data_IF_344472098516
#
_entry.id   IF_344472098516
#
_cell.length_a   1.000
_cell.length_b   1.000
_cell.length_c   1.000
_cell.angle_alpha   90.00
_cell.angle_beta   90.00
_cell.angle_gamma   90.00
#
_symmetry.space_group_name_H-M   'P 1'
#
loop_
_entity.id
_entity.type
_entity.pdbx_description
1 polymer ?
#
# COMPACT_ATOMS: atom_id res chain seq x y z
N UNK A 1 6.32 -10.63 41.91
CA UNK A 1 4.84 -9.66 41.31
C UNK A 1 5.11 -9.65 39.78
N UNK A 2 4.86 -9.95 38.72
CA UNK A 2 5.22 -9.88 37.35
C UNK A 2 4.00 -8.79 36.52
N UNK A 3 4.64 -7.62 36.72
CA UNK A 3 3.69 -6.79 35.52
C UNK A 3 3.43 -7.69 34.46
N UNK A 4 2.64 -7.95 34.61
CA UNK A 4 1.99 -8.47 33.10
C UNK A 4 1.55 -6.94 32.02
N UNK A 5 2.19 -6.68 31.03
CA UNK A 5 2.13 -5.97 29.92
C UNK A 5 0.56 -6.45 29.79
N UNK A 6 -0.41 -5.10 29.44
CA UNK A 6 -1.68 -4.83 29.32
C UNK A 6 -1.27 -5.32 27.62
N UNK A 7 -2.07 -6.71 27.18
CA UNK A 7 -1.71 -6.66 25.20
C UNK A 7 -2.78 -5.07 24.93
N UNK A 8 -2.52 -4.57 23.94
CA UNK A 8 -3.08 -3.36 23.33
C UNK A 8 -4.26 -5.14 22.24
N UNK A 9 -5.61 -3.66 23.12
CA UNK A 9 -6.78 -4.53 22.88
C UNK A 9 -6.72 -5.58 21.62
N UNK A 10 -6.95 -7.07 21.83
CA UNK A 10 -6.24 -7.75 20.60
C UNK A 10 -7.47 -7.77 19.68
N UNK A 11 -7.60 -7.54 18.87
CA UNK A 11 -8.65 -7.93 17.88
C UNK A 11 -8.60 -9.32 16.71
N UNK A 12 -9.50 -9.50 16.59
CA UNK A 12 -10.03 -10.46 15.63
C UNK A 12 -10.00 -10.32 13.98
N UNK A 13 -9.43 -10.63 13.13
CA UNK A 13 -10.44 -10.52 11.63
C UNK A 13 -9.99 -11.92 11.23
N UNK A 14 -12.13 -12.35 10.64
CA UNK A 14 -11.79 -13.53 10.53
C UNK A 14 -12.73 -13.49 9.17
N UNK A 15 -11.99 -14.09 8.16
CA UNK A 15 -12.09 -14.12 6.70
C UNK A 15 -13.30 -15.86 6.66
N UNK A 16 -14.55 -15.14 5.53
CA UNK A 16 -15.64 -16.12 5.89
C UNK A 16 -16.21 -15.97 7.43
N UNK A 17 -16.62 -15.31 8.33
CA UNK A 17 -16.76 -14.51 9.73
C UNK A 17 -18.45 -15.17 9.39
N UNK A 18 -19.19 -15.04 8.43
CA UNK A 18 -20.32 -15.20 8.71
C UNK A 18 -20.70 -16.74 8.14
N UNK A 19 -20.23 -17.63 7.91
CA UNK A 19 -19.94 -18.81 7.60
C UNK A 19 -20.36 -19.45 9.15
N UNK A 20 -20.79 -20.48 9.16
CA UNK A 20 -20.87 -21.15 10.12
C UNK A 20 -19.66 -21.74 11.12
N UNK A 21 -18.66 -22.13 10.54
CA UNK A 21 -17.24 -22.16 10.99
C UNK A 21 -16.53 -20.90 11.46
N UNK A 22 -16.89 -19.92 10.58
CA UNK A 22 -16.41 -18.22 10.87
C UNK A 22 -17.46 -17.84 12.11
N UNK A 23 -18.89 -18.47 12.63
CA UNK A 23 -19.28 -17.80 13.87
C UNK A 23 -19.01 -18.45 14.78
N UNK A 24 -18.19 -19.65 15.11
CA UNK A 24 -17.68 -20.59 15.63
C UNK A 24 -16.72 -19.57 16.24
N UNK A 25 -15.88 -19.65 15.20
CA UNK A 25 -14.11 -19.13 14.95
C UNK A 25 -14.67 -17.77 16.18
N UNK A 26 -15.50 -16.41 15.80
CA UNK A 26 -15.92 -15.27 16.24
C UNK A 26 -16.20 -15.81 17.33
N UNK A 27 -16.74 -16.64 18.23
CA UNK A 27 -17.28 -17.13 19.21
C UNK A 27 -16.36 -17.63 20.70
N UNK A 28 -15.46 -18.53 19.33
CA UNK A 28 -13.96 -18.59 20.79
C UNK A 28 -13.19 -17.72 20.72
N UNK A 29 -13.30 -16.76 20.18
CA UNK A 29 -12.15 -15.53 20.01
C UNK A 29 -13.07 -14.46 20.95
N UNK A 30 -14.16 -14.65 21.09
CA UNK A 30 -15.01 -13.66 22.42
C UNK A 30 -14.85 -14.26 23.24
N UNK A 31 -14.86 -15.54 23.48
CA UNK A 31 -14.60 -16.41 24.92
C UNK A 31 -13.24 -15.95 25.42
N UNK A 32 -12.32 -16.02 24.48
CA UNK A 32 -10.87 -15.65 25.15
C UNK A 32 -10.71 -14.35 25.26
N UNK A 33 -11.65 -13.56 25.05
CA UNK A 33 -11.55 -12.23 25.68
C UNK A 33 -11.08 -11.14 24.78
N UNK A 34 -11.51 -10.91 23.90
CA UNK A 34 -10.89 -10.43 22.20
C UNK A 34 -12.40 -8.93 22.41
N UNK A 35 -11.39 -7.84 22.85
CA UNK A 35 -12.41 -6.53 23.03
C UNK A 35 -13.40 -6.61 21.21
N UNK A 36 -12.54 -6.81 19.90
CA UNK A 36 -13.05 -6.62 19.10
C UNK A 36 -12.99 -7.50 17.93
N UNK A 37 -13.89 -8.16 17.19
CA UNK A 37 -14.04 -9.19 16.05
C UNK A 37 -14.60 -8.45 14.99
N UNK A 38 -14.04 -8.93 13.79
CA UNK A 38 -13.93 -8.07 12.40
C UNK A 38 -13.96 -9.50 11.47
N UNK A 39 -15.84 -9.74 10.93
CA UNK A 39 -15.90 -10.86 10.50
C UNK A 39 -16.28 -10.24 8.78
N UNK A 40 -15.20 -10.56 8.20
CA UNK A 40 -15.10 -10.43 6.20
C UNK A 40 -15.97 -11.48 5.77
N UNK A 41 -16.86 -11.08 4.59
CA UNK A 41 -17.89 -11.71 3.81
C UNK A 41 -17.62 -11.13 2.74
N UNK A 42 -17.96 -11.91 1.77
CA UNK A 42 -18.12 -11.72 0.02
C UNK A 42 -19.66 -11.58 0.16
N UNK A 43 -20.40 -12.01 0.55
CA UNK A 43 -21.87 -11.65 0.73
C UNK A 43 -22.89 -11.15 2.25
N UNK A 44 -23.04 -10.27 2.33
CA UNK A 44 -23.47 -9.40 3.71
C UNK A 44 -24.33 -10.21 4.16
N UNK A 45 -24.96 -11.15 3.81
CA UNK A 45 -26.54 -12.06 4.40
C UNK A 45 -25.84 -12.95 5.44
N UNK A 46 -26.68 -13.46 6.91
CA UNK A 46 -26.36 -14.08 7.34
C UNK A 46 -27.05 -15.39 6.76
N UNK A 47 -25.97 -16.56 6.19
CA UNK A 47 -26.96 -18.16 6.05
C UNK A 47 -27.91 -17.85 6.98
N UNK A 48 -29.24 -18.37 6.23
CA UNK A 48 -30.47 -18.65 7.25
C UNK A 48 -30.73 -19.36 7.91
N UNK A 49 -30.16 -19.59 9.10
CA UNK A 49 -29.73 -20.14 9.84
C UNK A 49 -30.23 -19.92 11.05
N UNK A 50 -31.35 -20.73 12.42
CA UNK A 50 -31.35 -20.03 13.52
C UNK A 50 -30.33 -19.94 14.54
N UNK A 51 -29.84 -20.77 14.64
CA UNK A 51 -28.30 -21.27 14.91
C UNK A 51 -27.32 -20.02 15.21
N UNK A 52 -26.94 -19.57 13.85
CA UNK A 52 -26.59 -18.55 13.36
C UNK A 52 -26.24 -17.78 14.12
N UNK A 53 -27.90 -17.03 13.81
CA UNK A 53 -28.70 -15.69 14.71
C UNK A 53 -28.04 -15.75 16.09
N UNK A 54 -28.19 -16.67 16.73
CA UNK A 54 -28.31 -16.97 18.20
C UNK A 54 -27.01 -17.13 18.82
N UNK A 55 -26.05 -17.57 17.44
CA UNK A 55 -24.26 -17.19 18.07
C UNK A 55 -24.23 -15.81 17.69
N UNK A 56 -24.62 -14.53 17.14
CA UNK A 56 -24.45 -13.58 16.50
C UNK A 56 -24.46 -13.05 17.67
N UNK A 57 -25.75 -12.86 18.46
CA UNK A 57 -26.77 -12.62 19.08
C UNK A 57 -25.79 -12.24 20.91
N UNK A 58 -25.28 -14.18 20.96
CA UNK A 58 -24.02 -14.16 21.78
C UNK A 58 -22.88 -13.31 21.68
N UNK A 59 -22.39 -12.98 20.71
CA UNK A 59 -21.02 -12.87 20.13
C UNK A 59 -21.11 -11.42 20.97
N UNK A 60 -21.95 -10.67 20.26
CA UNK A 60 -22.01 -9.19 20.14
C UNK A 60 -22.54 -8.38 21.42
N UNK A 61 -23.10 -9.58 22.77
CA UNK A 61 -23.00 -9.30 23.99
C UNK A 61 -21.78 -9.55 25.16
N UNK A 62 -20.77 -10.35 24.28
CA UNK A 62 -19.43 -10.40 24.77
C UNK A 62 -18.46 -9.30 24.04
N UNK A 63 -18.51 -8.89 23.03
CA UNK A 63 -17.38 -7.91 22.44
C UNK A 63 -17.83 -7.49 21.57
N UNK A 64 -17.12 -6.25 20.60
CA UNK A 64 -17.81 -5.78 19.43
C UNK A 64 -17.32 -6.20 17.89
N UNK A 65 -18.70 -6.85 17.64
CA UNK A 65 -18.20 -7.18 16.47
C UNK A 65 -18.97 -6.95 15.23
N UNK A 66 -18.34 -6.69 13.97
CA UNK A 66 -18.43 -5.87 12.50
C UNK A 66 -17.88 -6.91 11.76
N UNK A 67 -18.90 -6.69 11.25
CA UNK A 67 -19.71 -7.51 9.68
C UNK A 67 -19.30 -6.86 8.54
N UNK A 68 -17.94 -7.01 8.13
CA UNK A 68 -17.34 -5.88 6.56
C UNK A 68 -17.77 -7.17 5.41
N UNK A 69 -18.30 -6.08 4.60
CA UNK A 69 -18.43 -6.80 3.25
C UNK A 69 -17.19 -6.52 2.08
N UNK A 70 -16.66 -7.60 2.08
CA UNK A 70 -15.01 -7.09 1.00
C UNK A 70 -14.77 -8.60 0.57
N UNK A 71 -14.37 -8.42 -0.69
CA UNK A 71 -14.02 -9.64 -1.79
C UNK A 71 -12.66 -9.69 -1.65
N UNK A 72 -12.25 -10.00 -1.01
CA UNK A 72 -10.12 -10.88 -0.84
C UNK A 72 -9.80 -10.34 -1.84
N UNK A 73 -10.35 -10.89 -3.58
CA UNK A 73 -9.67 -10.94 -4.39
C UNK A 73 -9.44 -9.25 -5.14
N UNK A 74 -10.41 -8.33 -4.58
CA UNK A 74 -10.24 -7.10 -4.54
C UNK A 74 -9.20 -6.50 -3.91
N UNK A 75 -7.56 -5.92 -3.69
CA UNK A 75 -6.93 -5.32 -3.53
C UNK A 75 -7.80 -3.95 -3.06
N UNK A 76 -7.91 -2.99 -3.63
CA UNK A 76 -8.75 -2.34 -3.05
C UNK A 76 -9.73 -2.11 -1.74
N UNK A 77 -10.66 -2.91 -1.65
CA UNK A 77 -11.98 -3.30 -0.64
C UNK A 77 -10.87 -3.73 0.84
N UNK A 78 -9.74 -5.01 -0.31
CA UNK A 78 -8.95 -5.66 1.44
C UNK A 78 -8.36 -4.40 1.94
N UNK A 79 -6.98 -3.53 1.27
CA UNK A 79 -6.67 -2.64 1.95
C UNK A 79 -7.48 -1.70 3.03
N UNK A 80 -8.72 -1.14 2.09
CA UNK A 80 -9.80 -0.36 3.30
C UNK A 80 -10.02 -1.26 4.15
N UNK A 81 -10.34 -2.61 4.46
CA UNK A 81 -10.93 -3.75 5.52
C UNK A 81 -9.63 -3.45 6.48
N UNK A 82 -8.22 -3.70 6.56
CA UNK A 82 -7.29 -3.87 6.89
C UNK A 82 -7.09 -2.39 8.12
N UNK A 83 -7.32 -1.39 7.05
CA UNK A 83 -7.27 -0.20 7.28
C UNK A 83 -7.99 -0.10 8.88
N UNK A 84 -9.73 -0.27 8.55
CA UNK A 84 -10.64 0.09 9.62
C UNK A 84 -9.91 -0.99 10.77
N UNK A 85 -9.53 -2.14 10.31
CA UNK A 85 -9.58 -3.22 11.44
C UNK A 85 -8.15 -2.67 12.37
N UNK A 86 -6.93 -2.30 11.93
CA UNK A 86 -6.49 -1.52 12.70
C UNK A 86 -6.56 -0.38 13.73
N UNK A 87 -8.06 0.19 13.62
CA UNK A 87 -8.61 1.59 14.22
C UNK A 87 -8.05 2.46 13.45
N UNK A 88 -8.14 2.46 12.38
CA UNK A 88 -7.37 3.72 11.08
C UNK A 88 -8.85 3.98 11.13
N UNK A 89 -9.39 4.69 11.95
CA UNK A 89 -11.29 5.58 11.85
C UNK A 89 -11.45 6.29 10.84
N UNK A 90 -12.18 6.52 10.03
CA UNK A 90 -12.61 7.49 9.23
C UNK A 90 -13.82 7.88 10.00
N UNK A 91 -13.34 9.12 9.94
CA UNK A 91 -14.15 10.76 10.08
C UNK A 91 -14.05 11.51 11.26
N UNK A 92 -13.05 11.94 12.25
CA UNK A 92 -13.61 13.47 12.47
C UNK A 92 -12.60 13.90 11.33
N UNK A 93 -13.85 14.46 10.82
CA UNK A 93 -13.61 15.75 9.32
C UNK A 93 -12.05 15.40 8.66
N UNK A 94 -12.85 14.46 7.85
CA UNK A 94 -11.67 13.22 6.84
C UNK A 94 -11.31 14.63 5.64
N UNK A 95 -10.54 15.30 6.36
CA UNK A 95 -9.43 16.20 5.36
C UNK A 95 -8.61 15.30 4.86
N UNK A 96 -8.67 14.16 3.46
CA UNK A 96 -7.77 13.58 3.17
C UNK A 96 -6.43 14.01 3.04
N UNK A 97 -6.20 15.69 3.12
CA UNK A 97 -5.02 16.28 3.15
C UNK A 97 -3.57 15.95 4.77
N UNK A 98 -4.41 15.24 5.85
CA UNK A 98 -3.80 15.89 7.01
C UNK A 98 -2.56 14.76 7.32
N UNK A 99 -3.08 14.00 6.65
CA UNK A 99 -1.76 12.53 7.49
C UNK A 99 -0.90 12.01 5.82
N UNK A 100 -1.88 12.36 4.99
CA UNK A 100 -1.14 12.79 3.85
C UNK A 100 -0.35 14.35 3.92
N UNK A 101 -0.04 14.94 4.57
CA UNK A 101 0.20 16.21 4.63
C UNK A 101 1.59 16.29 5.13
N UNK A 102 2.33 15.54 5.86
CA UNK A 102 3.72 14.98 5.76
C UNK A 102 3.82 14.44 5.13
N UNK A 103 3.73 13.28 4.46
CA UNK A 103 4.31 12.67 3.16
C UNK A 103 3.23 13.07 1.88
N UNK A 104 2.42 13.52 1.67
CA UNK A 104 1.83 13.98 0.60
C UNK A 104 1.92 15.57 0.56
N UNK A 105 2.07 16.36 1.60
CA UNK A 105 2.63 17.34 1.57
C UNK A 105 3.86 17.79 1.01
N UNK A 106 4.84 16.17 1.48
CA UNK A 106 5.91 16.30 0.44
C UNK A 106 5.78 16.14 -0.83
N UNK A 107 4.42 15.27 -1.18
CA UNK A 107 4.96 14.93 -2.56
C UNK A 107 4.13 15.63 -3.01
N UNK A 108 3.16 16.40 -2.70
CA UNK A 108 2.40 17.28 -3.64
C UNK A 108 3.36 18.49 -3.73
N UNK A 109 4.30 19.23 -3.04
CA UNK A 109 4.93 20.22 -3.00
C UNK A 109 6.64 19.68 -4.05
N UNK A 110 6.93 18.46 -3.71
CA UNK A 110 7.62 17.84 -4.90
C UNK A 110 7.35 18.14 -6.14
N UNK A 111 8.56 18.88 -6.87
CA UNK A 111 8.85 19.13 -7.97
C UNK A 111 9.07 17.66 -8.55
N UNK A 112 8.61 17.25 -9.73
CA UNK A 112 9.57 16.12 -10.53
C UNK A 112 11.20 15.77 -10.65
N UNK A 113 11.35 16.74 -9.78
CA UNK A 113 12.81 16.43 -9.87
C UNK A 113 12.74 16.10 -8.35
N UNK A 114 12.00 16.30 -7.22
CA UNK A 114 12.39 15.69 -6.09
C UNK A 114 11.80 14.45 -6.05
N UNK A 115 11.02 14.29 -6.67
CA UNK A 115 10.24 12.58 -7.03
C UNK A 115 11.78 11.87 -7.91
N UNK A 116 11.81 11.96 -8.72
CA UNK A 116 13.50 11.89 -9.22
C UNK A 116 14.67 11.13 -8.32
N UNK A 117 14.62 12.17 -7.40
CA UNK A 117 15.78 12.69 -6.18
C UNK A 117 15.35 11.42 -5.88
N UNK A 118 14.42 11.37 -4.80
CA UNK A 118 14.17 9.88 -3.46
C UNK A 118 13.69 8.39 -4.48
N UNK A 119 13.74 8.45 -5.86
CA UNK A 119 13.79 7.44 -6.72
C UNK A 119 15.23 6.86 -6.59
N UNK A 120 16.03 7.83 -7.27
CA UNK A 120 17.72 7.27 -7.24
C UNK A 120 18.02 7.19 -5.81
N UNK A 121 18.24 8.07 -4.64
CA UNK A 121 18.78 7.22 -3.49
C UNK A 121 17.51 5.79 -2.91
N UNK A 122 16.35 5.45 -3.00
CA UNK A 122 16.21 4.33 -3.35
C UNK A 122 16.80 3.00 -3.42
N UNK A 123 16.50 3.30 -5.26
CA UNK A 123 17.30 2.09 -6.25
C UNK A 123 18.58 2.34 -5.32
N UNK A 124 19.84 3.40 -5.39
CA UNK A 124 21.08 3.34 -4.79
C UNK A 124 21.09 2.51 -3.48
N UNK A 125 20.03 2.61 -2.94
CA UNK A 125 20.34 1.66 -1.36
C UNK A 125 20.27 0.36 -1.94
N UNK A 126 19.36 0.18 -2.70
CA UNK A 126 18.80 -1.26 -2.68
C UNK A 126 20.00 -1.70 -4.04
N UNK A 127 20.76 -1.25 -4.42
CA UNK A 127 22.07 -1.81 -5.13
C UNK A 127 23.13 -1.95 -4.18
N UNK A 128 23.05 -1.02 -3.43
CA UNK A 128 24.01 -1.23 -2.44
C UNK A 128 24.00 -2.48 -1.92
N UNK A 129 22.72 -2.13 -0.81
CA UNK A 129 22.61 -3.93 -0.01
C UNK A 129 22.10 -4.94 -0.71
N UNK A 130 22.36 -4.80 -2.08
CA UNK A 130 22.35 -6.07 -3.30
C UNK A 130 20.76 -6.54 -3.08
N UNK A 131 20.07 -6.16 -2.61
CA UNK A 131 18.32 -6.30 -2.67
C UNK A 131 18.20 -6.27 -4.34
N UNK A 132 17.29 -7.22 -4.76
CA UNK A 132 16.60 -7.64 -5.84
C UNK A 132 15.58 -6.85 -6.13
N UNK A 133 15.25 -6.40 -7.39
CA UNK A 133 14.13 -6.02 -8.10
C UNK A 133 13.09 -6.58 -8.75
N UNK A 134 12.09 -6.50 -8.30
CA UNK A 134 11.21 -7.15 -9.15
C UNK A 134 11.19 -6.61 -10.81
N UNK A 135 10.97 -7.59 -11.49
CA UNK A 135 11.09 -7.57 -13.39
C UNK A 135 9.77 -6.34 -13.45
N UNK A 136 8.95 -6.69 -13.06
CA UNK A 136 7.74 -5.53 -13.02
C UNK A 136 7.63 -4.55 -12.72
N UNK A 137 8.48 -4.36 -11.63
CA UNK A 137 8.36 -3.04 -10.40
C UNK A 137 9.77 -2.28 -11.78
N UNK A 138 10.70 -2.84 -12.02
CA UNK A 138 11.49 -2.62 -12.81
C UNK A 138 11.09 -1.76 -14.26
N UNK A 139 10.26 -2.33 -14.68
CA UNK A 139 9.41 -2.14 -16.33
C UNK A 139 8.48 -0.61 -15.79
N UNK A 140 7.80 -0.47 -15.21
CA UNK A 140 7.26 0.01 -14.47
C UNK A 140 8.41 1.44 -13.99
N UNK A 141 9.22 1.56 -13.43
CA UNK A 141 10.57 2.99 -13.21
C UNK A 141 10.97 3.18 -14.78
N UNK A 142 11.00 2.09 -15.39
CA UNK A 142 11.65 1.97 -17.16
C UNK A 142 10.37 2.98 -17.75
N UNK A 143 9.81 2.73 -17.87
CA UNK A 143 7.88 3.28 -18.38
C UNK A 143 8.40 4.52 -17.59
N UNK A 144 8.43 4.89 -16.46
CA UNK A 144 8.13 6.20 -15.81
C UNK A 144 9.18 7.29 -16.51
N UNK A 145 10.66 6.84 -16.36
CA UNK A 145 11.84 7.18 -16.64
C UNK A 145 11.59 7.90 -18.78
N UNK A 146 11.34 6.91 -19.13
CA UNK A 146 10.99 7.02 -20.92
C UNK A 146 9.73 8.03 -20.88
N UNK A 147 9.21 7.93 -19.99
CA UNK A 147 7.64 9.28 -20.45
C UNK A 147 8.03 10.59 -19.46
N UNK A 148 9.19 10.60 -18.58
CA UNK A 148 9.52 11.81 -18.64
C UNK A 148 10.69 12.25 -19.04
N UNK A 149 11.25 11.57 -19.89
CA UNK A 149 12.63 11.90 -20.66
C UNK A 149 11.81 12.85 -22.03
N UNK A 150 10.99 12.15 -22.26
CA UNK A 150 10.28 12.49 -23.94
C UNK A 150 9.70 13.72 -23.12
N UNK A 151 8.91 14.44 -22.08
CA UNK A 151 8.55 15.52 -21.71
C UNK A 151 9.50 16.59 -21.45
N UNK A 152 10.27 16.08 -20.65
CA UNK A 152 11.86 17.14 -20.78
C UNK A 152 12.24 17.42 -22.40
N UNK A 153 12.19 16.16 -22.96
CA UNK A 153 12.62 16.93 -24.63
C UNK A 153 11.68 18.02 -25.21
N UNK A 154 10.53 17.29 -25.21
CA UNK A 154 9.40 18.64 -25.82
C UNK A 154 9.11 19.90 -25.12
N UNK A 155 9.36 19.75 -23.49
CA UNK A 155 9.93 21.19 -22.72
C UNK A 155 10.98 21.72 -23.63
N UNK A 156 11.97 21.01 -23.21
CA UNK A 156 13.14 21.65 -23.91
C UNK A 156 13.24 22.46 -25.50
N UNK A 157 12.46 21.77 -26.27
CA UNK A 157 12.40 22.17 -27.64
C UNK A 157 11.67 23.49 -27.76
N UNK A 158 10.17 23.72 -26.62
CA UNK A 158 9.71 24.72 -26.49
C UNK A 158 9.95 25.80 -25.74
N UNK A 159 10.97 25.35 -24.80
CA UNK A 159 11.16 26.79 -23.88
C UNK A 159 12.87 26.84 -24.19
N UNK A 160 13.87 26.41 -25.48
CA UNK A 160 14.64 27.07 -25.94
C UNK A 160 15.04 28.43 -26.44
N UNK A 161 14.21 29.11 -26.51
CA UNK A 161 13.52 30.41 -26.83
C UNK A 161 13.68 31.46 -25.35
N UNK A 162 13.32 30.65 -24.78
CA UNK A 162 13.07 31.73 -23.18
C UNK A 162 14.40 32.23 -22.22
N UNK A 163 14.44 33.34 -22.79
CA UNK A 163 15.76 33.79 -21.78
C UNK A 163 15.78 33.69 -20.23
N UNK A 164 14.89 33.16 -19.48
CA UNK A 164 14.50 32.25 -18.32
C UNK A 164 15.87 31.65 -17.87
N UNK A 165 16.88 31.62 -17.31
CA UNK A 165 18.14 31.49 -16.75
C UNK A 165 17.79 30.15 -15.88
N UNK A 166 16.85 30.44 -14.93
CA UNK A 166 16.09 29.60 -13.70
C UNK A 166 15.71 28.13 -14.16
N UNK A 167 14.83 28.31 -15.43
CA UNK A 167 13.96 27.42 -15.90
C UNK A 167 15.19 26.78 -16.43
N UNK A 168 16.47 27.42 -17.39
CA UNK A 168 17.21 25.84 -17.94
C UNK A 168 18.36 25.49 -16.70
N UNK A 169 18.20 26.17 -15.92
CA UNK A 169 19.13 25.40 -14.86
C UNK A 169 18.66 24.07 -14.61
N UNK A 170 17.16 24.19 -14.14
CA UNK A 170 16.39 23.67 -13.89
C UNK A 170 15.89 22.26 -14.61
N UNK A 171 16.18 22.60 -15.74
CA UNK A 171 15.90 21.62 -16.77
C UNK A 171 17.21 20.76 -17.10
N UNK A 172 18.42 21.48 -16.77
CA UNK A 172 20.04 20.82 -16.88
C UNK A 172 19.27 19.96 -15.75
N UNK A 173 19.53 20.27 -14.47
CA UNK A 173 19.50 19.10 -13.32
C UNK A 173 18.38 18.46 -13.43
N UNK A 174 17.21 18.31 -14.12
CA UNK A 174 16.66 17.08 -14.41
C UNK A 174 16.74 16.03 -15.36
N UNK A 175 17.46 16.65 -16.39
CA UNK A 175 18.04 15.72 -17.54
C UNK A 175 19.37 14.89 -16.49
N UNK A 176 20.51 15.71 -15.88
CA UNK A 176 21.11 14.81 -14.87
C UNK A 176 20.87 13.60 -14.19
N UNK A 177 19.33 14.13 -13.46
CA UNK A 177 18.85 12.90 -12.76
C UNK A 177 18.27 11.69 -13.24
N UNK A 178 17.55 12.42 -14.60
CA UNK A 178 17.41 11.60 -15.17
C UNK A 178 18.26 10.25 -16.16
N UNK A 179 19.58 11.10 -16.54
CA UNK A 179 21.15 10.10 -16.83
C UNK A 179 21.20 9.13 -15.55
N UNK A 180 21.34 9.25 -14.00
CA UNK A 180 21.83 9.07 -13.10
C UNK A 180 20.85 7.72 -13.09
N UNK A 181 19.39 8.21 -12.55
CA UNK A 181 18.80 7.05 -12.69
C UNK A 181 18.97 5.91 -14.00
N UNK A 182 18.80 6.39 -15.28
CA UNK A 182 19.42 5.13 -16.42
C UNK A 182 20.88 4.23 -15.84
N UNK A 183 21.16 5.29 -15.38
CA UNK A 183 23.18 4.13 -15.03
C UNK A 183 22.49 3.28 -13.80
N UNK A 184 21.24 3.76 -12.75
CA UNK A 184 21.15 2.88 -11.53
C UNK A 184 20.73 1.47 -12.08
N UNK A 185 19.72 1.65 -13.11
CA UNK A 185 19.37 0.76 -13.86
C UNK A 185 19.74 -0.02 -14.54
N UNK A 186 20.50 0.23 -15.32
CA UNK A 186 21.82 -0.45 -16.06
C UNK A 186 22.43 -1.19 -14.92
N UNK A 187 23.04 -0.44 -14.35
CA UNK A 187 23.96 -1.55 -13.00
C UNK A 187 22.89 -3.06 -11.94
N UNK A 188 21.48 -2.31 -11.86
CA UNK A 188 20.67 -3.42 -11.28
C UNK A 188 20.51 -4.75 -12.40
N UNK A 189 20.68 -4.58 -13.66
CA UNK A 189 20.73 -5.24 -15.01
C UNK A 189 21.96 -6.13 -15.04
N UNK A 190 23.40 -5.31 -14.95
CA UNK A 190 24.76 -6.02 -14.75
C UNK A 190 24.94 -6.77 -13.71
N UNK A 191 24.40 -6.60 -12.39
CA UNK A 191 24.58 -7.12 -11.03
C UNK A 191 23.09 -8.36 -11.48
N UNK A 192 22.51 -8.70 -11.91
CA UNK A 192 22.23 -9.92 -12.10
C UNK A 192 20.67 -9.78 -11.23
N UNK A 193 20.33 -8.27 -10.47
CA UNK A 193 19.87 -8.23 -9.16
C UNK A 193 18.30 -7.89 -10.03
N UNK A 194 17.89 -8.52 -11.08
CA UNK A 194 16.51 -8.58 -11.68
C UNK A 194 15.90 -9.92 -11.43
N UNK A 195 14.86 -9.92 -10.53
CA UNK A 195 14.50 -11.29 -9.90
C UNK A 195 13.56 -11.23 -11.36
N UNK A 196 13.51 -12.60 -11.78
CA UNK A 196 12.81 -13.26 -13.00
C UNK A 196 11.40 -13.69 -12.34
N UNK A 197 10.27 -13.86 -12.70
CA UNK A 197 9.20 -14.52 -12.18
C UNK A 197 9.61 -15.37 -12.59
N UNK A 198 9.16 -16.61 -11.60
CA UNK A 198 9.13 -17.92 -12.04
C UNK A 198 8.05 -18.03 -13.51
N UNK A 199 8.55 -18.72 -14.52
CA UNK A 199 7.40 -19.04 -15.64
C UNK A 199 6.00 -19.87 -15.03
N UNK A 200 5.07 -19.53 -15.22
CA UNK A 200 3.57 -20.34 -14.92
C UNK A 200 3.90 -21.06 -15.99
N UNK A 201 4.15 -22.59 -15.33
CA UNK A 201 3.65 -23.00 -16.73
C UNK A 201 2.10 -23.49 -16.25
N UNK A 202 1.44 -23.04 -17.73
CA UNK A 202 0.18 -23.49 -17.85
C UNK A 202 0.13 -25.03 -18.05
N UNK A 203 -1.34 -25.38 -17.38
CA UNK A 203 -1.10 -26.93 -17.66
C UNK A 203 -1.83 -26.73 -18.83
#
# INVERSE_FOLDING_TARGET
SCQQATPAAAMALITGGMGGLGMVASYEHAMAGRDKIIAVTRSSYLTPGEQEAHLLDVIQDICTHYVIRCDIADAGAWSDTLAFANNITPHEEFDPQTTMKETESQLKSMDSLDVIDVLIASLRGMVEAGTPIDAAKLNRILYFRNNMSRGLKETMERHFQADDREVQEKLFYFAEALRELSELLELFRKRGLVEEQPGGTDP
#
